data_IF_351088920449
#
_entry.id   IF_351088920449
#
_cell.length_a   1.000
_cell.length_b   1.000
_cell.length_c   1.000
_cell.angle_alpha   90.00
_cell.angle_beta   90.00
_cell.angle_gamma   90.00
#
_symmetry.space_group_name_H-M   'P 1'
#
loop_
_entity.id
_entity.type
_entity.pdbx_description
1 polymer ?
#
# COMPACT_ATOMS: atom_id res chain seq x y z
N UNK A 1 19.10 -34.87 -26.58
CA UNK A 1 17.86 -34.89 -25.76
C UNK A 1 17.93 -33.88 -24.43
N UNK A 2 18.64 -34.74 -23.59
CA UNK A 2 18.31 -34.16 -21.99
C UNK A 2 18.70 -32.88 -22.01
N UNK A 3 20.14 -32.43 -22.80
CA UNK A 3 20.16 -30.56 -22.60
C UNK A 3 19.65 -30.01 -22.73
N UNK A 4 18.86 -30.16 -23.63
CA UNK A 4 17.70 -29.57 -24.51
C UNK A 4 16.24 -29.13 -23.17
N UNK A 5 15.90 -30.32 -22.75
CA UNK A 5 14.54 -30.33 -21.74
C UNK A 5 15.38 -29.47 -20.74
N UNK A 6 16.90 -29.34 -20.34
CA UNK A 6 16.69 -28.71 -18.66
C UNK A 6 17.12 -27.13 -18.82
N UNK A 7 17.64 -26.68 -20.28
CA UNK A 7 17.28 -25.67 -21.09
C UNK A 7 16.10 -24.82 -20.96
N UNK A 8 14.72 -25.79 -21.19
CA UNK A 8 13.47 -25.10 -21.27
C UNK A 8 13.03 -24.91 -20.37
N UNK A 9 13.30 -25.88 -19.44
CA UNK A 9 12.82 -25.99 -17.78
C UNK A 9 13.38 -24.78 -17.26
N UNK A 10 14.97 -24.00 -17.05
CA UNK A 10 15.48 -22.84 -16.81
C UNK A 10 15.07 -21.80 -16.96
N UNK A 11 14.23 -21.86 -18.68
CA UNK A 11 13.47 -20.38 -19.60
C UNK A 11 12.82 -20.32 -18.54
N UNK A 12 11.86 -21.47 -18.43
CA UNK A 12 10.08 -21.47 -17.83
C UNK A 12 10.32 -20.88 -16.27
N UNK A 13 11.65 -21.37 -15.50
CA UNK A 13 11.93 -20.73 -14.24
C UNK A 13 11.96 -19.25 -13.72
N UNK A 14 13.32 -18.80 -15.56
CA UNK A 14 13.34 -17.52 -15.44
C UNK A 14 12.00 -16.30 -15.53
N UNK A 15 11.08 -16.93 -16.13
CA UNK A 15 9.83 -16.26 -16.67
C UNK A 15 8.72 -15.91 -15.23
N UNK A 16 9.27 -16.40 -13.86
CA UNK A 16 8.38 -16.30 -12.76
C UNK A 16 9.34 -15.25 -12.06
N UNK A 17 9.98 -14.11 -12.73
CA UNK A 17 10.04 -13.06 -11.70
C UNK A 17 8.76 -12.28 -11.87
N UNK A 18 7.48 -12.65 -10.93
CA UNK A 18 6.22 -11.79 -10.55
C UNK A 18 7.27 -10.56 -10.45
N UNK A 19 6.84 -9.44 -11.53
CA UNK A 19 7.17 -7.92 -10.67
C UNK A 19 6.29 -7.41 -9.66
N UNK A 20 6.19 -7.10 -8.65
CA UNK A 20 5.80 -6.94 -7.90
C UNK A 20 5.37 -5.48 -7.69
N UNK A 21 3.86 -5.36 -6.77
CA UNK A 21 3.22 -3.80 -6.78
C UNK A 21 4.59 -3.04 -5.80
N UNK A 22 4.42 -1.95 -6.08
CA UNK A 22 5.23 -0.83 -5.42
C UNK A 22 4.26 0.30 -4.87
N UNK A 23 4.78 0.08 -3.10
CA UNK A 23 3.41 1.27 -2.72
C UNK A 23 4.20 2.12 -2.31
N UNK A 24 3.41 3.24 -2.47
CA UNK A 24 4.19 4.59 -2.14
C UNK A 24 2.74 5.13 -1.39
N UNK A 25 3.28 5.56 0.05
CA UNK A 25 2.47 6.94 0.85
C UNK A 25 2.12 8.29 0.06
N UNK A 26 0.71 8.60 -0.27
CA UNK A 26 0.79 9.85 -0.59
C UNK A 26 -0.22 10.79 0.56
N UNK A 27 0.10 11.06 1.70
CA UNK A 27 -0.26 11.41 2.92
C UNK A 27 -0.04 11.23 4.03
N UNK A 28 0.35 12.61 4.62
CA UNK A 28 1.12 12.26 6.04
C UNK A 28 -0.11 12.27 7.22
N UNK A 29 -0.06 12.08 8.52
CA UNK A 29 -0.76 11.75 9.61
C UNK A 29 -0.95 13.14 10.03
N UNK A 30 -1.73 13.25 10.41
CA UNK A 30 -2.10 14.35 11.76
C UNK A 30 -0.99 14.21 12.90
N UNK A 31 -1.08 15.70 13.02
CA UNK A 31 -0.02 15.53 14.09
C UNK A 31 -0.46 15.07 15.53
N UNK A 32 0.17 14.38 16.60
CA UNK A 32 -0.04 13.50 17.49
C UNK A 32 -0.82 12.36 17.53
N UNK A 33 -0.87 11.65 15.39
CA UNK A 33 -0.95 10.27 15.41
C UNK A 33 -0.28 9.69 13.96
N UNK A 34 -0.57 8.48 14.37
CA UNK A 34 0.65 7.43 13.12
C UNK A 34 0.06 7.23 12.07
N UNK A 35 0.28 7.44 10.99
CA UNK A 35 0.63 6.80 9.60
C UNK A 35 1.80 6.69 8.80
N UNK A 36 2.29 5.76 8.41
CA UNK A 36 3.42 5.19 8.72
C UNK A 36 3.51 3.87 7.39
N UNK A 37 3.82 3.61 6.28
CA UNK A 37 3.90 3.06 5.29
C UNK A 37 5.70 2.57 5.57
N UNK A 38 6.28 1.45 6.49
CA UNK A 38 7.69 0.76 5.89
C UNK A 38 7.87 -0.47 4.88
N UNK A 39 8.66 0.31 4.18
CA UNK A 39 9.04 -1.14 3.60
C UNK A 39 10.12 -1.19 4.03
N UNK A 40 10.09 -2.92 3.78
CA UNK A 40 10.97 -3.66 5.07
C UNK A 40 11.70 -4.45 4.07
N UNK A 41 12.83 -5.07 3.53
CA UNK A 41 13.56 -5.94 3.14
C UNK A 41 13.56 -6.71 3.65
N UNK A 42 12.58 -8.35 2.83
CA UNK A 42 12.62 -9.70 3.33
C UNK A 42 13.58 -10.25 2.77
N UNK A 43 13.96 -11.53 2.85
CA UNK A 43 15.26 -12.15 2.25
C UNK A 43 15.08 -12.83 0.89
N UNK A 44 15.86 -12.86 0.43
CA UNK A 44 16.16 -12.72 -1.26
C UNK A 44 15.87 -11.14 -1.96
N UNK A 45 15.96 -9.94 -1.12
CA UNK A 45 15.63 -8.79 -1.69
C UNK A 45 13.97 -8.37 -2.14
N UNK A 46 12.99 -9.43 -1.41
CA UNK A 46 11.59 -9.43 -1.69
C UNK A 46 11.47 -7.95 -0.71
N UNK A 47 10.74 -6.95 -1.50
CA UNK A 47 9.93 -6.11 -0.46
C UNK A 47 8.81 -6.50 0.22
N UNK A 48 8.90 -6.38 1.67
CA UNK A 48 7.34 -6.50 2.44
C UNK A 48 6.87 -4.94 2.84
N UNK A 49 5.73 -4.98 3.10
CA UNK A 49 4.70 -4.08 3.43
C UNK A 49 4.74 -3.62 4.87
N UNK A 50 4.84 -2.80 6.15
CA UNK A 50 3.96 -2.91 6.98
C UNK A 50 3.40 -1.43 7.27
N UNK A 51 2.53 -1.34 7.58
CA UNK A 51 1.84 0.09 7.60
C UNK A 51 1.19 0.23 8.91
N UNK A 52 1.83 1.34 10.22
CA UNK A 52 1.39 1.52 11.39
C UNK A 52 0.28 3.00 10.82
N UNK A 53 -1.56 2.69 11.34
CA UNK A 53 -1.67 3.64 10.99
C UNK A 53 -2.92 4.05 12.49
N UNK A 54 -3.01 4.92 13.05
CA UNK A 54 -4.10 5.30 14.05
C UNK A 54 -5.48 5.22 14.39
N UNK A 55 -6.09 4.99 14.71
CA UNK A 55 -7.71 4.87 14.93
C UNK A 55 -8.24 6.19 14.39
N UNK A 56 -9.02 5.77 13.69
CA UNK A 56 -9.82 7.14 13.25
C UNK A 56 -8.95 7.78 11.90
N UNK A 57 -7.26 7.64 11.96
CA UNK A 57 -6.89 8.13 10.62
C UNK A 57 -7.36 7.71 9.13
N UNK A 58 -6.89 8.15 8.16
CA UNK A 58 -6.94 8.02 6.82
C UNK A 58 -5.91 8.19 6.17
N UNK A 59 -5.37 7.02 5.62
CA UNK A 59 -3.89 6.86 4.46
C UNK A 59 -4.19 6.56 3.26
N UNK A 60 -3.54 7.91 2.37
CA UNK A 60 -3.77 7.53 1.09
C UNK A 60 -2.33 6.66 0.58
N UNK A 61 -2.52 5.57 -0.16
CA UNK A 61 -1.60 5.03 -0.66
C UNK A 61 -1.24 4.44 -2.53
N UNK A 62 -0.53 4.66 -2.89
CA UNK A 62 -0.66 4.40 -4.39
C UNK A 62 -0.06 3.09 -4.59
N UNK A 63 -0.21 2.48 -5.92
CA UNK A 63 0.07 1.22 -6.40
C UNK A 63 0.55 1.76 -7.87
N UNK A 64 2.44 1.47 -8.55
CA UNK A 64 2.77 1.40 -9.05
C UNK A 64 3.71 0.22 -9.37
N UNK A 65 4.14 -0.04 -10.93
CA UNK A 65 5.22 -0.92 -11.23
C UNK A 65 5.24 -0.55 -12.81
N UNK A 66 6.97 0.24 -12.74
CA UNK A 66 6.73 0.43 -14.45
C UNK A 66 5.67 1.44 -14.80
N UNK A 67 4.56 1.77 -14.61
CA UNK A 67 3.40 2.16 -14.50
C UNK A 67 2.14 2.47 -13.09
N UNK A 68 1.12 2.79 -13.47
CA UNK A 68 -0.24 2.72 -12.49
C UNK A 68 -0.33 1.21 -12.46
N UNK A 69 -0.53 0.72 -11.26
CA UNK A 69 -1.04 -0.73 -11.52
C UNK A 69 -2.42 -0.74 -12.18
N UNK A 70 -2.41 -1.76 -12.82
CA UNK A 70 -3.71 -2.09 -13.33
C UNK A 70 -4.58 -2.98 -13.00
N UNK A 71 -6.33 -3.01 -13.34
CA UNK A 71 -6.69 -3.42 -12.58
C UNK A 71 -6.82 -4.20 -11.17
N UNK A 72 -6.25 -2.97 -10.20
CA UNK A 72 -5.84 -2.86 -8.67
C UNK A 72 -7.07 -3.45 -8.25
N UNK A 73 -7.15 -4.54 -7.29
CA UNK A 73 -7.93 -4.85 -6.21
C UNK A 73 -7.46 -4.94 -4.51
N UNK A 74 -8.05 -4.36 -3.86
CA UNK A 74 -7.51 -4.38 -2.37
C UNK A 74 -8.55 -5.09 -1.12
N UNK A 75 -8.07 -5.61 -0.71
CA UNK A 75 -8.77 -6.82 0.33
C UNK A 75 -8.27 -6.76 1.71
N UNK A 76 -9.21 -5.84 2.76
CA UNK A 76 -8.73 -6.43 4.38
C UNK A 76 -9.30 -7.79 4.72
N UNK A 77 -8.59 -8.48 5.17
CA UNK A 77 -8.52 -9.71 6.24
C UNK A 77 -9.93 -8.98 7.14
N UNK A 78 -9.70 -7.98 7.62
CA UNK A 78 -10.89 -7.56 9.14
C UNK A 78 -10.95 -6.28 9.07
N UNK A 79 -12.29 -6.03 7.49
CA UNK A 79 -12.69 -4.11 7.61
C UNK A 79 -12.97 -3.99 9.09
N UNK A 80 -13.05 -4.13 9.72
CA UNK A 80 -13.56 -3.90 11.35
C UNK A 80 -11.90 -3.25 11.88
N UNK A 81 -11.14 -3.47 11.81
CA UNK A 81 -9.95 -3.12 12.00
C UNK A 81 -9.10 -1.75 11.07
N UNK A 82 -9.06 -2.35 9.80
CA UNK A 82 -8.55 -1.77 8.96
C UNK A 82 -9.87 -1.51 7.45
N UNK A 83 -10.02 -0.94 7.14
CA UNK A 83 -10.98 -0.38 6.30
C UNK A 83 -10.09 -0.13 4.94
N UNK A 84 -11.10 -0.56 3.56
CA UNK A 84 -10.48 -0.10 2.48
C UNK A 84 -10.93 0.76 2.00
N UNK A 85 -11.04 1.74 1.49
CA UNK A 85 -11.82 2.40 -0.17
C UNK A 85 -10.79 2.51 -1.38
N UNK A 86 -11.77 2.50 -2.37
CA UNK A 86 -11.26 2.95 -3.83
C UNK A 86 -10.83 4.88 -3.44
N UNK A 87 -9.48 4.90 -4.29
CA UNK A 87 -9.64 6.21 -4.20
C UNK A 87 -8.79 6.73 -6.00
N UNK A 88 -9.21 8.08 -6.41
CA UNK A 88 -8.21 8.51 -7.33
C UNK A 88 -7.90 9.84 -7.14
N UNK A 89 -6.56 9.68 -7.16
CA UNK A 89 -5.63 11.34 -7.28
C UNK A 89 -6.06 12.22 -8.34
N UNK A 90 -6.67 11.32 -9.92
CA UNK A 90 -6.62 12.42 -11.10
C UNK A 90 -7.23 14.02 -10.71
N UNK A 91 -8.34 14.05 -9.57
CA UNK A 91 -8.58 15.39 -9.60
C UNK A 91 -7.24 16.00 -8.80
N UNK A 92 -6.95 15.68 -8.17
CA UNK A 92 -5.32 16.43 -6.97
C UNK A 92 -3.97 16.51 -7.82
N UNK A 93 -3.75 15.35 -8.41
CA UNK A 93 -2.56 15.90 -9.48
C UNK A 93 -2.34 16.67 -10.03
N UNK A 94 -3.74 17.11 -11.08
CA UNK A 94 -3.82 18.41 -11.70
C UNK A 94 -3.15 19.72 -11.06
N UNK A 95 -3.16 19.94 -9.94
CA UNK A 95 -2.30 21.07 -8.82
C UNK A 95 -1.23 21.04 -9.54
N UNK A 96 -0.28 20.32 -10.08
CA UNK A 96 1.02 20.41 -9.84
C UNK A 96 1.80 19.71 -10.92
N UNK A 97 0.80 19.27 -12.30
CA UNK A 97 1.84 19.08 -13.90
C UNK A 97 1.70 19.65 -14.50
N UNK A 98 3.13 20.30 -15.08
CA UNK A 98 3.57 21.13 -16.48
C UNK A 98 2.32 19.92 -17.29
N UNK A 99 1.63 21.21 -18.39
CA UNK A 99 1.12 20.89 -19.26
C UNK A 99 1.99 20.48 -20.24
N UNK A 100 1.75 18.94 -21.02
CA UNK A 100 1.99 17.52 -22.00
C UNK A 100 2.95 16.40 -21.06
N UNK A 101 2.42 16.07 -19.55
CA UNK A 101 2.79 15.08 -18.88
C UNK A 101 1.50 14.29 -19.35
N UNK A 102 1.50 12.95 -20.10
CA UNK A 102 0.14 11.99 -20.24
C UNK A 102 0.95 10.95 -19.03
N UNK A 103 0.73 11.47 -17.57
CA UNK A 103 0.86 10.75 -16.58
C UNK A 103 -0.92 10.00 -16.35
N UNK A 104 -0.65 8.99 -16.83
CA UNK A 104 -2.23 7.84 -16.23
C UNK A 104 -2.39 8.41 -14.81
N UNK A 105 -3.74 8.56 -14.52
CA UNK A 105 -4.13 8.67 -13.26
C UNK A 105 -3.24 7.36 -12.31
N UNK A 106 -2.80 7.93 -11.39
CA UNK A 106 -2.43 6.83 -10.22
C UNK A 106 -3.46 6.06 -9.61
N UNK A 107 -2.96 4.61 -9.67
CA UNK A 107 -3.87 3.52 -9.20
C UNK A 107 -3.66 3.98 -7.47
N UNK A 108 -4.72 4.43 -6.77
CA UNK A 108 -4.70 4.57 -5.53
C UNK A 108 -6.21 3.96 -4.91
N UNK A 109 -5.74 3.98 -3.61
CA UNK A 109 -6.80 3.23 -2.61
C UNK A 109 -6.43 4.21 -0.96
N UNK A 110 -7.49 4.13 -0.56
CA UNK A 110 -7.19 4.78 1.24
C UNK A 110 -7.53 3.74 2.08
N UNK A 111 -6.73 3.89 2.86
CA UNK A 111 -6.74 2.72 4.09
C UNK A 111 -7.43 3.58 5.08
N UNK A 112 -8.39 2.68 5.88
CA UNK A 112 -8.95 3.77 7.51
C UNK A 112 -8.35 3.18 8.48
N UNK A 113 -7.81 3.49 9.80
CA UNK A 113 -7.74 2.85 10.72
C UNK A 113 -9.12 2.96 11.30
N UNK A 114 -9.79 1.51 11.94
CA UNK A 114 -11.12 1.41 12.58
C UNK A 114 -11.25 1.31 14.22
N UNK A 115 -10.08 0.21 14.12
CA UNK A 115 -10.13 -0.17 15.56
C UNK A 115 -8.70 -0.35 16.07
N UNK A 116 -8.11 -0.66 17.35
CA UNK A 116 -6.91 -0.94 17.85
C UNK A 116 -6.80 -2.36 17.42
N UNK A 117 -5.75 -3.42 16.98
CA UNK A 117 -5.52 -4.44 16.38
C UNK A 117 -4.59 -4.47 14.96
N UNK A 118 -4.55 -5.64 14.22
CA UNK A 118 -3.39 -5.73 13.46
C UNK A 118 -4.31 -6.63 12.74
N UNK A 119 -4.34 -6.24 11.23
CA UNK A 119 -4.86 -7.26 10.27
C UNK A 119 -3.78 -7.30 8.81
N UNK A 120 -4.27 -7.76 8.15
CA UNK A 120 -3.40 -8.29 6.29
C UNK A 120 -4.56 -7.40 4.95
N UNK A 121 -3.70 -6.66 4.76
CA UNK A 121 -4.47 -6.33 3.19
C UNK A 121 -3.55 -7.23 1.74
N UNK A 122 -4.36 -7.58 0.87
CA UNK A 122 -4.15 -8.59 0.12
C UNK A 122 -4.39 -7.26 -1.12
N UNK A 123 -3.22 -7.09 -2.06
CA UNK A 123 -3.60 -6.26 -3.04
C UNK A 123 -3.13 -7.24 -4.40
N UNK A 124 -4.09 -7.21 -5.05
CA UNK A 124 -3.67 -8.02 -6.19
C UNK A 124 -4.14 -6.86 -7.29
N UNK A 125 -2.85 -6.83 -8.25
CA UNK A 125 -3.15 -6.17 -9.59
C UNK A 125 -2.56 -7.50 -10.84
N UNK A 126 -2.25 -6.73 -12.05
CA UNK A 126 -2.14 -7.14 -13.33
C UNK A 126 -0.74 -7.91 -13.14
N UNK A 127 -0.20 -7.34 -12.78
CA UNK A 127 1.33 -6.94 -12.90
C UNK A 127 1.78 -8.00 -11.27
N UNK A 128 0.60 -8.51 -10.62
CA UNK A 128 1.53 -8.62 -8.92
C UNK A 128 0.60 -9.16 -7.67
N UNK A 129 0.63 -9.85 -6.98
CA UNK A 129 0.29 -10.05 -5.13
C UNK A 129 1.10 -9.30 -4.59
N UNK A 130 0.41 -8.34 -3.35
CA UNK A 130 1.40 -8.09 -2.54
C UNK A 130 0.42 -7.68 -1.45
N UNK A 131 1.05 -8.26 -0.07
CA UNK A 131 0.55 -8.42 1.15
C UNK A 131 1.04 -7.13 2.33
N UNK A 132 0.20 -6.51 2.70
CA UNK A 132 0.65 -5.65 3.71
C UNK A 132 0.18 -5.69 5.09
N UNK A 133 1.03 -5.86 6.42
CA UNK A 133 0.71 -6.06 7.25
C UNK A 133 0.64 -5.10 8.38
N UNK A 134 -1.06 -4.71 8.36
CA UNK A 134 -1.68 -3.34 9.15
C UNK A 134 -1.50 -3.87 10.66
N UNK A 135 -1.09 -2.81 11.29
CA UNK A 135 -1.06 -2.22 12.94
C UNK A 135 -1.60 -1.58 12.80
N UNK A 136 -3.08 -1.10 13.11
CA UNK A 136 -3.86 -0.17 14.11
C UNK A 136 -4.00 0.05 15.72
N UNK A 137 -2.76 1.33 15.99
CA UNK A 137 -2.91 1.84 17.15
C UNK A 137 -3.74 2.36 17.95
N UNK A 138 -4.33 2.61 18.87
CA UNK A 138 -5.21 3.55 19.55
C UNK A 138 -4.55 4.92 19.34
N UNK A 139 -6.00 5.93 19.45
CA UNK A 139 -5.43 7.25 19.09
C UNK A 139 -5.07 7.57 20.39
N UNK A 140 -4.15 8.25 20.73
CA UNK A 140 -3.82 8.92 21.96
C UNK A 140 -5.22 9.65 22.72
N UNK A 141 -5.36 9.34 24.08
CA UNK A 141 -6.08 10.05 24.91
C UNK A 141 -5.15 11.43 24.88
N UNK A 142 -6.87 12.38 24.74
CA UNK A 142 -6.35 13.79 24.60
C UNK A 142 -6.13 14.11 26.36
N UNK A 143 -5.41 14.43 26.94
CA UNK A 143 -5.16 15.20 28.37
C UNK A 143 -5.84 15.69 28.59
N UNK A 144 -6.91 15.25 29.15
CA UNK A 144 -7.84 16.78 29.85
C UNK A 144 -7.40 18.08 30.42
N UNK A 145 -8.08 18.92 29.49
CA UNK A 145 -8.32 20.08 29.38
C UNK A 145 -7.93 20.87 31.01
N UNK A 146 -6.56 20.80 31.43
CA UNK A 146 -6.15 21.73 32.98
C UNK A 146 -7.21 22.87 32.87
N UNK A 147 -8.24 22.77 33.30
CA UNK A 147 -8.85 23.90 34.46
C UNK A 147 -8.11 24.77 34.33
N UNK A 148 -7.78 25.76 34.27
CA UNK A 148 -7.33 27.00 34.49
C UNK A 148 -7.88 27.99 35.22
N UNK A 149 -7.43 28.11 36.67
CA UNK A 149 -8.17 28.52 37.21
C UNK A 149 -7.99 29.94 37.25
#
# INVERSE_FOLDING_TARGET
MKRLVLLALFAILAGLAACNPYLQQQSVAPPGRAARLDEVNGFWGLKRYRLEISEGVALALTCSEGGPCEKMKVVSDDPAIAEVRPASLAALEQVGHMPGSRSQPAAAFVVVGKAPGKTRLHISAEEGERDVVVTVVAAPQRAPAQATP
#
